data_IF_654552385462
#
_entry.id   IF_654552385462
#
_cell.length_a   1.000
_cell.length_b   1.000
_cell.length_c   1.000
_cell.angle_alpha   90.00
_cell.angle_beta   90.00
_cell.angle_gamma   90.00
#
_symmetry.space_group_name_H-M   'P 1'
#
loop_
_entity.id
_entity.type
_entity.pdbx_description
1 polymer ?
#
# COMPACT_ATOMS: atom_id res chain seq x y z
N UNK A 1 9.16 -15.95 -4.33
CA UNK A 1 8.48 -14.79 -4.27
C UNK A 1 8.54 -13.45 -3.84
N UNK A 2 7.26 -12.84 -4.48
CA UNK A 2 7.74 -11.44 -4.54
C UNK A 2 7.19 -10.44 -3.71
N UNK A 3 7.82 -9.71 -3.07
CA UNK A 3 7.03 -8.47 -1.82
C UNK A 3 6.97 -7.57 -2.16
N UNK A 4 6.43 -6.74 -2.50
CA UNK A 4 5.87 -5.37 -3.08
C UNK A 4 5.76 -4.77 -1.80
N UNK A 5 7.12 -3.77 -1.29
CA UNK A 5 6.75 -2.75 -0.38
C UNK A 5 6.83 -0.88 -1.38
N UNK A 6 5.05 -0.24 -0.74
CA UNK A 6 4.73 0.79 -0.69
C UNK A 6 5.24 1.53 -0.06
N UNK A 7 6.26 2.30 0.03
CA UNK A 7 6.85 3.25 1.03
C UNK A 7 6.01 4.70 0.97
N UNK A 8 5.12 4.99 1.39
CA UNK A 8 4.40 6.33 1.53
C UNK A 8 5.09 7.49 2.40
N UNK A 9 5.92 7.26 3.24
CA UNK A 9 6.60 7.68 4.22
C UNK A 9 7.44 9.44 3.39
N UNK A 10 6.63 9.79 2.41
CA UNK A 10 7.00 11.27 1.94
C UNK A 10 7.76 12.51 2.62
N UNK A 11 7.65 12.49 4.15
CA UNK A 11 7.89 13.31 4.89
C UNK A 11 9.36 13.73 4.99
N UNK A 12 10.39 12.67 4.51
CA UNK A 12 11.79 12.61 4.56
C UNK A 12 11.83 12.77 5.93
N UNK A 13 11.60 12.36 7.32
CA UNK A 13 12.07 11.81 8.10
C UNK A 13 12.78 11.01 8.90
N UNK A 14 13.28 10.21 7.76
CA UNK A 14 13.86 8.88 8.10
C UNK A 14 13.37 8.29 9.06
N UNK A 15 14.67 8.28 9.69
CA UNK A 15 14.19 7.20 11.29
C UNK A 15 13.25 7.88 12.36
N UNK A 16 13.30 8.78 12.35
CA UNK A 16 11.84 9.73 12.93
C UNK A 16 10.86 9.47 12.31
N UNK A 17 10.36 9.01 10.69
CA UNK A 17 9.25 8.40 11.04
C UNK A 17 8.47 7.42 11.73
N UNK A 18 7.48 7.79 12.13
CA UNK A 18 6.84 6.36 13.09
C UNK A 18 6.00 5.62 12.22
N UNK A 19 5.27 6.20 10.82
CA UNK A 19 5.25 4.76 10.20
C UNK A 19 6.34 3.65 9.67
N UNK A 20 7.80 4.66 8.85
CA UNK A 20 8.38 3.93 8.73
C UNK A 20 8.78 2.72 9.91
N UNK A 21 9.19 3.29 10.95
CA UNK A 21 9.52 2.40 12.13
C UNK A 21 8.35 0.97 11.79
N UNK A 22 7.31 1.42 11.58
CA UNK A 22 6.23 0.36 11.69
C UNK A 22 6.56 -0.55 10.31
N UNK A 23 6.69 0.03 9.35
CA UNK A 23 7.42 -0.50 8.33
C UNK A 23 8.16 -1.69 8.51
N UNK A 24 9.44 -1.19 8.90
CA UNK A 24 10.46 -1.80 9.39
C UNK A 24 10.69 -2.94 10.04
N UNK A 25 9.87 -2.87 11.04
CA UNK A 25 9.00 -3.79 12.24
C UNK A 25 8.74 -4.87 11.71
N UNK A 26 8.02 -5.36 10.91
CA UNK A 26 6.40 -5.64 10.03
C UNK A 26 7.59 -6.01 8.98
N UNK A 27 8.73 -5.73 7.82
CA UNK A 27 9.30 -6.16 6.80
C UNK A 27 10.54 -7.62 7.55
N UNK A 28 10.98 -6.70 8.52
CA UNK A 28 12.44 -7.31 9.29
C UNK A 28 12.06 -8.67 9.60
N UNK A 29 10.78 -8.47 10.12
CA UNK A 29 10.06 -10.21 10.63
C UNK A 29 9.97 -10.92 9.81
N UNK A 30 9.00 -10.43 8.53
CA UNK A 30 8.79 -11.07 7.01
C UNK A 30 9.47 -11.88 6.55
N UNK A 31 10.82 -10.65 6.38
CA UNK A 31 12.07 -11.50 5.63
C UNK A 31 12.70 -12.29 6.47
N UNK A 32 13.15 -12.24 7.84
CA UNK A 32 13.41 -13.04 8.71
C UNK A 32 12.63 -14.75 8.62
N UNK A 33 11.66 -14.84 8.06
CA UNK A 33 10.78 -15.42 7.56
C UNK A 33 10.60 -15.99 6.69
N UNK A 34 11.11 -15.44 5.78
CA UNK A 34 10.99 -15.22 4.30
C UNK A 34 12.38 -15.00 3.50
N UNK A 35 13.47 -15.82 3.87
CA UNK A 35 14.92 -15.08 3.26
C UNK A 35 14.59 -15.38 1.61
N UNK A 36 13.79 -15.84 1.36
CA UNK A 36 14.15 -15.97 -0.38
C UNK A 36 13.33 -15.19 -0.98
N UNK A 37 12.70 -14.37 -0.16
CA UNK A 37 11.84 -13.04 -0.55
C UNK A 37 12.55 -12.22 -1.00
N UNK A 38 11.86 -12.16 -2.69
CA UNK A 38 12.64 -10.50 -2.91
C UNK A 38 11.52 -9.63 -2.89
N UNK A 39 12.64 -8.63 -2.37
CA UNK A 39 11.75 -7.20 -2.15
C UNK A 39 11.89 -6.17 -2.77
N UNK A 40 10.51 -6.05 -3.46
CA UNK A 40 10.75 -5.20 -3.95
C UNK A 40 9.80 -3.62 -3.85
N UNK A 41 10.64 -2.30 -3.82
CA UNK A 41 10.12 -1.51 -3.25
C UNK A 41 9.64 -0.41 -4.54
N UNK A 42 8.87 0.70 -3.90
CA UNK A 42 8.14 1.85 -4.70
C UNK A 42 8.44 3.03 -3.76
N UNK A 43 9.41 3.44 -3.44
CA UNK A 43 9.68 4.47 -2.96
C UNK A 43 9.58 5.65 -2.80
N UNK A 44 9.42 7.04 -1.89
CA UNK A 44 8.71 8.24 -1.52
C UNK A 44 9.49 8.45 -2.79
N UNK A 45 10.36 8.76 -3.20
CA UNK A 45 10.95 9.86 -4.59
C UNK A 45 10.13 9.00 -5.62
N UNK A 46 9.96 7.80 -5.55
CA UNK A 46 8.90 7.61 -7.07
C UNK A 46 7.52 7.71 -6.89
N UNK A 47 6.80 7.99 -5.89
CA UNK A 47 5.70 8.50 -5.80
C UNK A 47 5.42 9.63 -5.78
N UNK A 48 6.40 10.59 -5.40
CA UNK A 48 6.29 12.26 -5.76
C UNK A 48 6.76 12.20 -7.50
N UNK A 49 6.75 11.42 -7.96
CA UNK A 49 7.39 11.93 -9.71
C UNK A 49 6.20 11.61 -10.15
N UNK A 50 5.52 10.60 -9.80
CA UNK A 50 4.07 9.98 -10.44
C UNK A 50 3.19 11.23 -10.33
N UNK A 51 2.76 11.38 -11.90
CA UNK A 51 1.80 11.88 -11.86
C UNK A 51 0.47 12.37 -11.86
N UNK A 52 -0.42 13.37 -11.43
CA UNK A 52 -1.85 12.43 -11.36
C UNK A 52 -2.32 12.48 -13.16
N UNK A 53 -3.24 11.70 -13.32
CA UNK A 53 -3.43 11.54 -14.71
C UNK A 53 -4.46 12.85 -15.18
N UNK A 54 -3.81 13.33 -16.35
CA UNK A 54 -4.56 14.74 -16.98
C UNK A 54 -5.29 13.71 -18.06
N UNK A 55 -5.63 14.51 -19.16
CA UNK A 55 -6.78 14.21 -20.39
C UNK A 55 -6.45 13.22 -21.27
N UNK A 56 -4.74 13.44 -21.46
CA UNK A 56 -4.14 13.37 -22.43
C UNK A 56 -3.11 12.00 -22.48
N UNK A 57 -2.52 11.54 -21.22
CA UNK A 57 -2.55 10.67 -20.49
C UNK A 57 -3.59 9.32 -20.25
N UNK A 58 -4.64 10.06 -20.00
CA UNK A 58 -6.01 8.74 -20.19
C UNK A 58 -6.32 8.49 -21.00
N UNK A 59 -6.70 8.87 -22.31
CA UNK A 59 -6.64 8.44 -24.17
C UNK A 59 -5.18 7.59 -24.24
N UNK A 60 -4.12 8.33 -23.78
CA UNK A 60 -3.21 7.31 -24.17
C UNK A 60 -3.43 5.69 -23.72
N UNK A 61 -3.27 6.02 -22.21
CA UNK A 61 -3.55 4.60 -21.02
C UNK A 61 -4.95 3.84 -21.65
N UNK A 62 -5.38 4.42 -22.20
CA UNK A 62 -6.81 4.04 -22.70
C UNK A 62 -6.57 3.03 -24.13
N UNK A 63 -6.19 3.63 -24.74
CA UNK A 63 -5.41 3.35 -26.15
C UNK A 63 -4.88 1.87 -26.01
N UNK A 64 -3.61 1.66 -25.07
CA UNK A 64 -2.71 1.12 -25.15
C UNK A 64 -3.58 -0.04 -24.17
N UNK A 65 -4.34 -0.02 -23.07
CA UNK A 65 -5.35 -0.98 -23.02
C UNK A 65 -5.86 -1.82 -24.09
N UNK A 66 -6.71 -1.09 -24.62
CA UNK A 66 -7.49 -1.40 -25.58
C UNK A 66 -6.84 -2.50 -26.86
N UNK A 67 -5.68 -2.07 -27.12
CA UNK A 67 -4.84 -2.87 -27.79
C UNK A 67 -4.10 -4.05 -27.03
N UNK A 68 -4.27 -3.97 -25.78
CA UNK A 68 -3.46 -5.26 -24.99
C UNK A 68 -2.00 -4.86 -24.91
N UNK A 69 -1.65 -3.68 -24.90
CA UNK A 69 -0.07 -3.01 -25.10
C UNK A 69 0.15 -2.76 -23.38
N UNK A 70 0.16 -4.16 -22.42
CA UNK A 70 0.37 -3.63 -21.28
C UNK A 70 1.49 -3.91 -20.71
N UNK A 71 2.74 -3.89 -22.03
CA UNK A 71 3.94 -3.84 -21.75
C UNK A 71 4.51 -2.41 -21.59
N UNK A 72 4.28 -1.35 -21.92
CA UNK A 72 4.19 0.14 -22.24
C UNK A 72 4.15 0.77 -20.57
N UNK A 73 5.18 1.56 -20.74
CA UNK A 73 5.88 2.00 -19.49
C UNK A 73 5.28 2.91 -18.42
N UNK A 74 3.12 3.20 -19.14
CA UNK A 74 2.66 3.56 -18.33
C UNK A 74 1.71 2.42 -17.52
N UNK A 75 2.08 1.12 -17.40
CA UNK A 75 1.42 0.44 -17.06
C UNK A 75 2.92 -0.01 -16.08
N UNK A 76 4.12 0.53 -15.62
CA UNK A 76 4.96 -0.34 -14.59
C UNK A 76 4.39 -0.34 -13.64
N UNK A 77 4.08 0.31 -12.46
CA UNK A 77 3.08 0.41 -11.50
C UNK A 77 2.36 -0.37 -11.13
N UNK A 78 1.28 -0.42 -12.54
CA UNK A 78 0.30 -1.42 -12.88
C UNK A 78 0.60 -3.39 -12.24
N UNK A 79 1.87 -3.38 -13.33
CA UNK A 79 2.61 -4.58 -13.47
C UNK A 79 3.27 -5.08 -11.92
N UNK A 80 3.96 -4.10 -11.65
CA UNK A 80 4.77 -4.50 -10.22
C UNK A 80 3.92 -5.27 -9.50
N UNK A 81 2.29 -4.00 -9.32
CA UNK A 81 1.22 -4.85 -8.19
C UNK A 81 0.63 -6.07 -8.25
N UNK A 82 0.41 -5.94 -9.89
CA UNK A 82 -0.31 -7.47 -10.26
C UNK A 82 0.43 -8.55 -10.17
N UNK A 83 2.04 -8.55 -9.93
CA UNK A 83 3.00 -9.90 -10.03
C UNK A 83 3.28 -9.83 -8.89
N UNK A 84 3.37 -9.14 -7.63
CA UNK A 84 3.36 -9.33 -6.60
C UNK A 84 2.78 -10.41 -6.01
N UNK A 85 3.42 -11.03 -4.80
CA UNK A 85 2.73 -12.41 -4.26
C UNK A 85 2.06 -12.21 -2.86
N UNK A 86 2.67 -11.01 -2.43
CA UNK A 86 2.22 -9.65 -1.72
C UNK A 86 2.59 -8.33 -1.18
N UNK A 87 1.87 -7.52 -0.74
CA UNK A 87 1.91 -6.27 -0.99
C UNK A 87 1.40 -6.03 0.81
N UNK A 88 2.74 -4.78 0.94
CA UNK A 88 3.17 -3.85 2.59
C UNK A 88 3.08 -2.20 1.87
N UNK A 89 1.89 -1.60 2.69
CA UNK A 89 1.70 -0.62 2.19
C UNK A 89 2.03 0.52 3.06
N UNK A 90 2.74 1.08 3.29
CA UNK A 90 2.87 2.02 4.57
C UNK A 90 3.22 3.25 4.49
N UNK A 91 2.33 4.15 4.81
CA UNK A 91 0.95 5.65 4.84
C UNK A 91 0.85 6.23 6.03
N UNK A 92 1.46 7.73 6.77
CA UNK A 92 1.04 8.00 7.30
C UNK A 92 -0.78 8.28 7.38
N UNK A 93 -1.39 8.73 8.31
CA UNK A 93 -2.53 9.12 8.65
C UNK A 93 -2.94 10.66 8.45
N UNK A 94 -2.78 10.88 7.32
CA UNK A 94 -3.05 12.73 6.95
C UNK A 94 -4.11 13.15 6.50
N UNK A 95 -4.90 14.03 7.14
CA UNK A 95 -6.08 14.20 6.66
C UNK A 95 -7.44 13.55 6.84
N UNK A 96 -7.34 12.87 7.97
CA UNK A 96 -8.28 11.49 7.59
C UNK A 96 -8.12 10.25 6.88
N UNK A 97 -7.12 10.39 6.07
CA UNK A 97 -6.95 9.25 5.36
C UNK A 97 -5.18 9.06 4.76
N UNK A 98 -4.53 9.47 4.14
CA UNK A 98 -3.62 9.13 3.72
C UNK A 98 -2.56 10.26 2.43
N UNK A 99 -1.63 10.19 2.77
CA UNK A 99 -1.05 11.39 1.50
C UNK A 99 -1.67 11.43 0.09
N UNK A 100 -1.47 12.40 -0.53
CA UNK A 100 -1.89 12.23 -1.52
C UNK A 100 -1.28 11.48 -2.63
N UNK A 101 -0.17 11.22 -2.29
CA UNK A 101 0.98 10.30 -3.53
C UNK A 101 0.68 9.03 -3.44
N UNK A 102 0.03 8.78 -2.05
CA UNK A 102 -0.74 7.50 -2.40
C UNK A 102 -2.02 7.11 -2.89
N UNK A 103 -2.66 8.30 -3.30
CA UNK A 103 -3.67 8.49 -3.93
C UNK A 103 -3.53 8.26 -5.56
N UNK A 104 -2.49 9.22 -6.05
CA UNK A 104 -2.21 9.11 -7.24
C UNK A 104 -1.68 7.68 -7.94
N UNK A 105 -0.70 6.86 -6.73
CA UNK A 105 -0.46 5.64 -7.31
C UNK A 105 -1.31 4.76 -7.14
N UNK A 106 -2.67 4.49 -6.36
CA UNK A 106 -3.55 4.17 -6.26
C UNK A 106 -4.06 4.31 -7.98
N UNK A 107 -4.26 5.04 -8.80
CA UNK A 107 -5.03 5.70 -9.85
C UNK A 107 -4.25 5.39 -11.13
N UNK A 108 -2.78 4.64 -10.78
CA UNK A 108 -1.51 4.43 -11.07
C UNK A 108 -1.97 2.74 -11.51
N UNK A 109 -2.24 1.58 -10.45
CA UNK A 109 -2.27 0.65 -9.97
C UNK A 109 -3.62 0.42 -10.76
N UNK A 110 -4.50 1.02 -11.06
CA UNK A 110 -5.97 0.46 -11.20
C UNK A 110 -5.79 0.54 -12.60
N UNK A 111 -5.76 -0.69 -13.38
CA UNK A 111 -5.48 -0.99 -14.65
C UNK A 111 -6.72 -1.88 -15.06
N UNK A 112 -7.94 -1.79 -16.32
CA UNK A 112 -8.43 -2.57 -16.53
C UNK A 112 -8.05 -3.49 -17.54
N UNK A 113 -8.25 -4.85 -16.92
CA UNK A 113 -7.09 -5.57 -18.02
C UNK A 113 -5.97 -6.26 -17.65
N UNK A 114 -5.47 -5.74 -16.70
CA UNK A 114 -4.37 -5.79 -15.96
C UNK A 114 -4.51 -6.06 -14.21
N UNK A 115 -4.82 -5.25 -13.74
CA UNK A 115 -4.88 -5.39 -12.18
C UNK A 115 -6.75 -5.73 -11.48
N UNK A 116 -7.63 -5.51 -12.60
CA UNK A 116 -8.72 -6.27 -12.34
C UNK A 116 -9.88 -6.53 -13.78
N UNK A 117 -11.04 -6.76 -14.11
CA UNK A 117 -11.64 -6.62 -15.29
C UNK A 117 -13.28 -6.52 -15.08
N UNK A 118 -14.05 -6.77 -15.81
CA UNK A 118 -15.50 -6.88 -15.89
C UNK A 118 -16.06 -8.32 -16.45
N UNK A 119 -16.72 -8.83 -15.96
CA UNK A 119 -17.49 -9.82 -16.42
C UNK A 119 -18.86 -9.69 -16.09
N UNK A 120 -19.95 -10.23 -16.75
CA UNK A 120 -21.81 -10.05 -16.60
C UNK A 120 -21.99 -10.18 -15.18
N UNK A 121 -21.18 -10.72 -13.88
CA UNK A 121 -21.78 -10.69 -12.86
C UNK A 121 -21.29 -9.61 -11.77
N UNK A 122 -19.92 -9.06 -12.53
CA UNK A 122 -19.34 -7.98 -11.53
C UNK A 122 -17.54 -7.99 -12.34
N UNK A 123 -17.01 -7.40 -11.63
CA UNK A 123 -15.82 -6.96 -11.46
C UNK A 123 -15.08 -8.37 -10.58
N UNK A 124 -13.74 -8.49 -11.41
CA UNK A 124 -13.04 -9.90 -10.95
C UNK A 124 -11.42 -9.31 -10.63
N UNK A 125 -10.41 -9.13 -9.77
CA UNK A 125 -9.63 -9.06 -9.77
C UNK A 125 -8.52 -9.88 -10.56
N UNK A 126 -7.94 -9.06 -10.67
CA UNK A 126 -6.55 -10.00 -11.07
C UNK A 126 -4.84 -10.12 -11.04
N UNK A 127 -4.94 -9.41 -9.78
CA UNK A 127 -3.61 -9.72 -8.78
C UNK A 127 -3.38 -10.74 -8.31
N UNK A 128 -2.06 -10.93 -8.24
CA UNK A 128 -1.57 -12.59 -7.89
C UNK A 128 -1.22 -12.29 -6.66
N UNK A 129 -1.52 -11.27 -5.68
CA UNK A 129 -1.43 -11.22 -4.24
C UNK A 129 -2.26 -11.64 -3.54
N UNK A 130 -1.99 -12.72 -2.27
CA UNK A 130 -2.91 -13.38 -1.46
C UNK A 130 -2.89 -12.51 -0.19
N UNK A 131 -1.95 -11.44 0.28
CA UNK A 131 -2.91 -10.60 1.24
C UNK A 131 -1.85 -9.38 0.88
N UNK A 132 -2.94 -8.14 1.42
CA UNK A 132 -2.26 -7.25 1.79
C UNK A 132 -2.22 -6.44 3.08
N UNK A 133 -1.19 -5.84 3.71
CA UNK A 133 -0.75 -5.32 4.64
C UNK A 133 -0.50 -3.50 4.78
N UNK A 134 -1.90 -3.17 5.25
CA UNK A 134 -1.63 -1.40 5.26
C UNK A 134 -1.05 -1.20 6.65
N UNK A 135 0.01 -0.37 6.97
CA UNK A 135 0.58 0.22 8.21
C UNK A 135 0.22 1.61 7.77
N UNK A 136 -0.07 1.77 9.25
CA UNK A 136 -0.33 3.85 9.28
C UNK A 136 -0.27 4.20 10.90
N UNK A 137 0.28 5.49 10.87
CA UNK A 137 0.20 5.68 11.85
C UNK A 137 -0.25 7.37 12.22
N UNK A 138 -0.64 7.66 13.28
CA UNK A 138 -1.77 8.69 13.27
C UNK A 138 -1.65 9.46 15.29
N UNK A 139 -2.29 10.66 14.82
CA UNK A 139 -2.01 11.59 15.98
C UNK A 139 -3.23 11.18 16.87
N UNK A 140 -3.94 10.93 16.27
CA UNK A 140 -5.00 10.79 17.37
C UNK A 140 -5.81 9.23 17.17
N UNK A 141 -6.03 8.26 18.19
CA UNK A 141 -7.20 7.02 17.82
C UNK A 141 -7.92 6.68 16.70
N UNK A 142 -7.06 5.29 17.08
CA UNK A 142 -8.21 4.76 15.69
C UNK A 142 -9.98 5.12 15.49
N UNK A 143 -10.37 5.01 14.70
CA UNK A 143 -11.91 5.00 14.47
C UNK A 143 -12.20 3.80 13.75
N UNK A 144 -13.04 3.42 14.01
CA UNK A 144 -13.90 2.52 13.01
C UNK A 144 -13.85 2.43 11.39
N UNK A 145 -14.27 4.02 11.26
CA UNK A 145 -14.21 4.38 10.15
C UNK A 145 -13.54 5.30 9.53
N UNK A 146 -11.79 4.55 9.54
CA UNK A 146 -11.09 5.02 9.57
C UNK A 146 -10.74 5.09 7.60
N UNK A 147 -10.63 6.16 6.73
CA UNK A 147 -11.12 6.20 5.12
C UNK A 147 -9.55 5.55 4.98
N UNK A 148 -8.53 5.69 5.22
CA UNK A 148 -7.73 4.64 4.82
C UNK A 148 -7.47 3.51 4.70
N UNK A 149 -8.27 2.90 5.45
CA UNK A 149 -8.48 1.57 5.94
C UNK A 149 -9.40 0.61 5.19
N UNK A 150 -10.30 1.74 5.45
CA UNK A 150 -11.94 1.39 4.76
C UNK A 150 -11.22 1.14 2.73
N UNK A 151 -10.57 2.61 2.67
CA UNK A 151 -10.61 2.49 1.54
C UNK A 151 -9.84 1.26 0.78
N UNK A 152 -8.43 0.37 1.81
CA UNK A 152 -7.74 -0.22 1.23
C UNK A 152 -8.33 -1.62 1.39
N UNK A 153 -9.58 -2.11 2.20
CA UNK A 153 -10.13 -3.25 2.43
C UNK A 153 -11.20 -2.80 1.00
N UNK A 154 -11.44 -2.15 0.18
CA UNK A 154 -12.95 -1.92 -0.75
C UNK A 154 -10.95 -2.10 -2.20
N UNK A 155 -10.32 -1.82 -2.48
CA UNK A 155 -9.37 -1.91 -3.26
C UNK A 155 -8.61 -3.26 -3.09
N UNK A 156 -8.53 -4.31 -2.14
CA UNK A 156 -8.31 -5.23 -2.23
C UNK A 156 -9.45 -6.62 -2.34
N UNK A 157 -10.92 -6.09 -2.26
CA UNK A 157 -11.50 -6.80 -3.29
C UNK A 157 -12.06 -6.39 -4.70
N UNK A 158 -11.66 -5.46 -5.49
CA UNK A 158 -11.20 -4.81 -6.99
C UNK A 158 -10.14 -5.52 -7.09
N UNK A 159 -8.82 -5.89 -6.76
CA UNK A 159 -8.15 -6.45 -7.05
C UNK A 159 -7.85 -8.27 -6.71
N UNK A 160 -9.08 -8.76 -5.61
CA UNK A 160 -9.09 -9.54 -5.82
C UNK A 160 -8.40 -10.64 -4.84
N UNK A 161 -7.49 -9.73 -4.16
CA UNK A 161 -6.78 -9.40 -3.10
C UNK A 161 -7.49 -10.45 -1.22
N UNK A 162 -7.40 -11.35 -1.76
CA UNK A 162 -8.38 -12.41 0.13
C UNK A 162 -8.18 -11.68 0.89
N UNK A 163 -7.12 -11.42 1.79
CA UNK A 163 -6.23 -11.04 3.13
C UNK A 163 -6.04 -9.65 2.95
N UNK A 164 -6.59 -8.56 3.91
CA UNK A 164 -6.59 -7.55 4.21
C UNK A 164 -6.08 -7.42 5.73
N UNK A 165 -5.43 -7.46 6.38
CA UNK A 165 -4.85 -7.04 7.54
C UNK A 165 -3.93 -5.31 7.69
N UNK A 166 -4.27 -4.61 9.04
CA UNK A 166 -3.22 -3.10 9.12
C UNK A 166 -3.16 -3.18 10.43
N UNK A 167 -1.96 -2.70 10.77
CA UNK A 167 -1.67 -2.05 12.15
C UNK A 167 -1.82 -0.58 12.36
N UNK A 168 -2.83 -0.02 12.90
CA UNK A 168 -3.19 1.29 13.09
C UNK A 168 -1.97 1.83 14.49
N UNK A 169 -1.25 2.73 14.38
CA UNK A 169 0.10 3.09 15.44
C UNK A 169 -1.06 4.78 15.58
N UNK A 170 -1.87 4.36 16.91
CA UNK A 170 -2.84 5.62 17.11
C UNK A 170 -2.45 6.40 18.56
N UNK A 171 -3.16 7.69 18.46
CA UNK A 171 -3.17 8.61 19.71
C UNK A 171 -1.57 9.02 20.04
N UNK A 172 -1.16 8.84 19.07
CA UNK A 172 0.50 9.55 19.19
C UNK A 172 0.87 11.19 19.21
N UNK A 173 0.11 11.74 19.39
CA UNK A 173 -0.02 13.22 19.49
C UNK A 173 -0.71 13.75 20.82
N UNK A 174 -1.63 12.65 21.47
CA UNK A 174 -2.64 13.07 22.73
C UNK A 174 -1.65 13.34 23.35
N UNK A 175 -0.71 12.18 23.84
CA UNK A 175 0.09 12.33 25.28
C UNK A 175 1.96 11.99 25.08
N UNK A 176 2.20 12.76 24.19
CA UNK A 176 3.36 12.57 24.03
C UNK A 176 4.80 12.03 24.89
N UNK A 177 4.23 11.41 26.10
CA UNK A 177 5.53 10.69 27.43
C UNK A 177 4.48 9.41 27.08
N UNK A 178 3.59 8.92 25.93
CA UNK A 178 2.73 7.21 26.37
C UNK A 178 3.17 7.22 24.57
N UNK A 179 3.81 8.29 23.91
CA UNK A 179 4.63 8.00 22.62
C UNK A 179 5.26 6.59 22.22
N UNK A 180 6.36 6.24 23.09
CA UNK A 180 7.22 5.51 22.87
C UNK A 180 6.39 4.14 23.30
N UNK A 181 6.05 3.96 24.42
CA UNK A 181 5.07 3.00 24.44
C UNK A 181 3.88 2.61 23.55
N UNK A 182 3.05 3.28 23.25
CA UNK A 182 2.31 2.84 21.72
C UNK A 182 3.19 2.82 20.64
N UNK A 183 4.21 3.50 20.56
CA UNK A 183 4.74 2.91 19.31
C UNK A 183 5.31 1.73 19.86
N UNK A 184 5.97 1.45 20.80
CA UNK A 184 6.85 -0.17 21.35
C UNK A 184 5.26 -1.78 20.81
N UNK A 185 4.29 -1.07 21.35
CA UNK A 185 2.79 -2.12 21.44
C UNK A 185 2.94 -2.28 19.97
N UNK A 186 2.82 -0.88 18.81
CA UNK A 186 2.18 -1.37 17.76
C UNK A 186 3.24 -1.88 16.67
N UNK A 187 4.71 -1.58 16.81
CA UNK A 187 5.95 -2.51 16.09
C UNK A 187 5.43 -3.97 16.39
N UNK A 188 5.49 -4.07 18.02
CA UNK A 188 5.24 -5.64 17.96
C UNK A 188 3.96 -6.38 17.37
N UNK A 189 3.11 -5.61 17.38
CA UNK A 189 1.80 -5.97 16.30
C UNK A 189 2.24 -6.29 15.33
N UNK A 190 2.46 -5.45 14.76
CA UNK A 190 3.20 -5.51 13.14
C UNK A 190 4.26 -6.90 12.76
N UNK A 191 5.20 -6.87 13.92
CA UNK A 191 5.97 -7.85 13.87
C UNK A 191 5.43 -8.98 14.57
N UNK A 192 4.26 -9.72 15.09
CA UNK A 192 3.37 -10.37 15.24
C UNK A 192 2.70 -10.86 14.03
N UNK A 193 2.61 -9.81 13.29
CA UNK A 193 1.37 -9.81 11.97
C UNK A 193 2.48 -10.42 11.14
N UNK A 194 3.43 -9.96 11.07
CA UNK A 194 4.28 -10.14 9.47
C UNK A 194 4.77 -12.66 10.22
N UNK A 195 4.63 -12.74 11.00
CA UNK A 195 4.95 -13.97 11.59
C UNK A 195 3.76 -14.77 11.17
N UNK A 196 2.17 -14.61 11.00
CA UNK A 196 1.54 -15.16 10.87
C UNK A 196 0.61 -15.30 9.24
N UNK A 197 1.67 -14.50 8.42
CA UNK A 197 1.59 -14.44 6.96
C UNK A 197 2.54 -15.60 6.12
#
# INVERSE_FOLDING_TARGET
MKLLFVDCCISQRGEESRTHKLAEAYLKAYLDRHPEADLETVSPEELLELAPFDVEMLEERESLAQSGAFDDHVFDMARQFAEADAVVVAAPYWDMSYPAALKVYIEHISAVGLTYHYEMDGVHGDCQAQHLVYLTSGGDFEHEDSIGVLHWRQLCRLFGIERFEYVFAGGLDIDPAMTPDLMEGACALAHKLAETI
#
